data_IF_093501709175
#
_entry.id   IF_093501709175
#
_cell.length_a   1.000
_cell.length_b   1.000
_cell.length_c   1.000
_cell.angle_alpha   90.00
_cell.angle_beta   90.00
_cell.angle_gamma   90.00
#
_symmetry.space_group_name_H-M   'P 1'
#
loop_
_entity.id
_entity.type
_entity.pdbx_description
1 polymer ?
#
# COMPACT_ATOMS: atom_id res chain seq x y z
N UNK A 1 11.81 7.26 35.73
CA UNK A 1 10.71 6.99 34.91
C UNK A 1 11.03 7.39 34.12
N UNK A 2 12.35 7.02 33.29
CA UNK A 2 12.48 8.02 31.70
C UNK A 2 11.54 8.03 30.88
N UNK A 3 10.64 8.89 30.53
CA UNK A 3 10.04 8.97 29.99
C UNK A 3 10.53 9.14 28.55
N UNK A 4 10.10 8.40 27.04
CA UNK A 4 10.89 7.94 25.87
C UNK A 4 10.01 9.34 25.05
N UNK A 5 11.18 10.27 25.27
CA UNK A 5 10.45 11.27 24.14
C UNK A 5 10.36 11.10 23.12
N UNK A 6 9.11 11.05 22.65
CA UNK A 6 8.20 11.00 21.45
C UNK A 6 8.43 12.47 20.38
N UNK A 7 9.09 11.87 19.32
CA UNK A 7 8.86 13.12 18.41
C UNK A 7 7.52 13.45 17.93
N UNK A 8 6.52 12.12 17.66
CA UNK A 8 5.05 12.80 17.46
C UNK A 8 4.29 12.09 18.51
N UNK A 9 3.29 13.03 18.22
CA UNK A 9 1.88 12.49 19.17
C UNK A 9 0.78 12.10 18.69
N UNK A 10 -0.07 11.40 19.74
CA UNK A 10 -0.91 10.21 19.12
C UNK A 10 -2.03 10.63 17.95
N UNK A 11 -2.30 12.56 17.82
CA UNK A 11 -3.38 12.83 16.89
C UNK A 11 -2.34 13.00 15.47
N UNK A 12 -0.83 12.99 15.85
CA UNK A 12 0.02 13.14 14.54
C UNK A 12 -0.16 12.01 14.23
N UNK A 13 0.18 10.80 14.51
CA UNK A 13 0.26 9.27 14.44
C UNK A 13 -0.78 9.02 13.50
N UNK A 14 -2.36 9.57 14.36
CA UNK A 14 -3.22 9.17 13.84
C UNK A 14 -3.81 9.94 12.19
N UNK A 15 -3.30 11.24 12.33
CA UNK A 15 -3.71 11.71 11.24
C UNK A 15 -2.70 11.42 9.75
N UNK A 16 -1.64 10.95 10.34
CA UNK A 16 -0.59 9.99 9.14
C UNK A 16 -1.42 8.84 8.69
N UNK A 17 -2.06 7.83 9.38
CA UNK A 17 -2.67 6.85 9.21
C UNK A 17 -4.24 6.89 8.32
N UNK A 18 -4.83 8.06 8.81
CA UNK A 18 -6.04 8.54 7.88
C UNK A 18 -5.73 9.04 6.32
N UNK A 19 -4.73 9.86 6.57
CA UNK A 19 -4.16 10.63 5.12
C UNK A 19 -4.04 9.61 4.00
N UNK A 20 -4.16 8.02 4.27
CA UNK A 20 -4.24 6.85 3.51
C UNK A 20 -5.45 6.54 3.76
N UNK A 21 -6.58 6.81 4.52
CA UNK A 21 -7.49 6.19 4.68
C UNK A 21 -7.44 4.65 5.48
N UNK A 22 -6.50 4.54 6.26
CA UNK A 22 -6.33 3.35 7.11
C UNK A 22 -6.54 3.80 8.40
N UNK A 23 -6.99 2.77 9.40
CA UNK A 23 -6.81 2.94 10.80
C UNK A 23 -5.62 2.29 11.81
N UNK A 24 -5.79 3.25 12.55
CA UNK A 24 -4.91 2.76 13.65
C UNK A 24 -5.79 1.90 14.38
N UNK A 25 -4.94 0.62 15.30
CA UNK A 25 -5.95 0.17 15.98
C UNK A 25 -5.11 -0.07 17.47
N UNK A 26 -3.97 -0.07 17.63
CA UNK A 26 -3.18 0.28 19.14
C UNK A 26 -2.55 1.52 19.09
N UNK A 27 -3.42 2.16 20.80
CA UNK A 27 -2.36 3.42 21.11
C UNK A 27 -1.26 3.66 21.08
N UNK A 28 -0.62 4.75 20.55
CA UNK A 28 0.99 5.39 19.99
C UNK A 28 1.48 5.22 21.87
N UNK A 29 2.77 4.92 22.05
CA UNK A 29 3.41 5.46 22.69
C UNK A 29 4.47 5.77 22.83
N UNK A 30 5.69 5.62 21.51
CA UNK A 30 6.82 6.12 20.91
C UNK A 30 6.69 5.74 19.80
N UNK A 31 7.98 6.64 19.03
CA UNK A 31 7.88 5.99 17.49
C UNK A 31 8.62 4.84 17.55
N UNK A 32 9.20 4.04 18.49
CA UNK A 32 9.87 2.64 18.26
C UNK A 32 9.36 1.73 18.94
N UNK A 33 8.07 2.00 19.63
CA UNK A 33 7.12 1.31 19.98
C UNK A 33 6.26 0.45 18.94
N UNK A 34 6.01 -1.01 18.93
CA UNK A 34 5.41 -1.60 17.60
C UNK A 34 3.49 -1.09 17.50
N UNK A 35 3.01 -0.84 17.09
CA UNK A 35 1.91 -0.33 16.28
C UNK A 35 0.89 -1.23 15.95
N UNK A 36 -0.09 -1.30 16.24
CA UNK A 36 -1.66 -2.49 15.32
C UNK A 36 -1.79 -1.46 13.73
N UNK A 37 -2.08 -1.82 13.07
CA UNK A 37 -2.61 -1.03 12.05
C UNK A 37 -3.40 -1.65 10.94
N UNK A 38 -4.73 -1.12 10.30
CA UNK A 38 -5.01 -1.88 9.10
C UNK A 38 -4.55 -1.70 7.47
N UNK A 39 -4.07 -2.70 6.93
CA UNK A 39 -3.42 -2.53 5.57
C UNK A 39 -4.86 -2.18 4.56
N UNK A 40 -4.71 -1.70 3.50
CA UNK A 40 -5.88 -1.42 2.57
C UNK A 40 -6.57 -2.84 2.41
N UNK A 41 -5.92 -3.62 2.59
CA UNK A 41 -6.41 -5.32 2.37
C UNK A 41 -7.31 -5.66 3.20
N UNK A 42 -7.10 -4.87 4.45
CA UNK A 42 -7.93 -5.13 5.69
C UNK A 42 -7.19 -6.28 6.54
N UNK A 43 -6.05 -6.77 6.25
CA UNK A 43 -4.97 -7.24 7.10
C UNK A 43 -4.25 -6.59 7.95
N UNK A 44 -4.26 -7.27 9.22
CA UNK A 44 -3.61 -6.19 10.57
C UNK A 44 -2.15 -6.46 10.35
N UNK A 45 -1.62 -5.11 10.67
CA UNK A 45 -0.22 -4.82 10.26
C UNK A 45 0.80 -4.54 11.50
N UNK A 46 1.56 -4.90 11.76
CA UNK A 46 2.36 -4.53 12.91
C UNK A 46 3.57 -3.64 12.61
N UNK A 47 3.94 -2.83 13.05
CA UNK A 47 5.16 -1.65 12.82
C UNK A 47 5.09 -0.62 13.59
N UNK A 48 6.90 -0.42 13.44
CA UNK A 48 6.93 1.06 14.81
C UNK A 48 6.63 2.17 13.70
N UNK A 49 6.14 3.51 13.99
CA UNK A 49 6.38 4.46 13.34
C UNK A 49 7.42 5.17 12.92
N UNK A 50 8.73 4.86 13.15
CA UNK A 50 9.57 5.24 12.98
C UNK A 50 9.76 4.59 11.42
N UNK A 51 9.35 3.01 11.29
CA UNK A 51 10.11 2.31 10.24
C UNK A 51 8.87 3.06 9.01
N UNK A 52 7.59 3.11 9.65
CA UNK A 52 6.80 3.08 8.60
C UNK A 52 7.31 4.49 7.99
N UNK A 53 7.86 5.52 8.64
CA UNK A 53 8.06 7.06 8.04
C UNK A 53 9.30 6.66 7.20
N UNK A 54 10.34 6.26 7.94
CA UNK A 54 11.61 6.04 6.90
C UNK A 54 11.53 5.06 5.95
N UNK A 55 10.89 4.07 6.01
CA UNK A 55 11.54 3.31 4.95
C UNK A 55 10.10 2.77 4.12
N UNK A 56 9.17 2.62 4.73
CA UNK A 56 7.74 2.27 4.32
C UNK A 56 7.05 3.28 2.80
N UNK A 57 7.17 4.58 3.45
CA UNK A 57 6.40 5.65 2.71
C UNK A 57 4.72 5.44 2.79
N UNK A 58 4.35 4.49 3.39
CA UNK A 58 2.68 4.26 3.80
C UNK A 58 2.74 3.01 4.51
N UNK A 59 1.51 2.87 4.37
CA UNK A 59 0.56 1.91 5.83
C UNK A 59 0.50 0.41 4.82
N UNK A 60 0.64 0.58 3.82
CA UNK A 60 0.60 -1.11 3.42
C UNK A 60 1.81 -2.05 3.53
N UNK A 61 0.81 -3.25 3.74
CA UNK A 61 1.51 -4.64 3.45
C UNK A 61 2.44 -5.15 1.80
N UNK A 62 2.99 -5.87 2.13
CA UNK A 62 3.67 -6.26 1.04
C UNK A 62 3.13 -6.38 0.22
N UNK A 63 1.89 -7.06 0.10
CA UNK A 63 1.25 -7.73 -1.03
C UNK A 63 0.56 -7.07 -1.76
N UNK A 64 0.14 -5.52 -0.83
CA UNK A 64 -0.49 -4.77 -1.52
C UNK A 64 0.12 -3.70 -2.87
N UNK A 65 1.54 -3.48 -2.23
CA UNK A 65 2.27 -2.71 -2.76
C UNK A 65 2.85 -3.84 -4.03
N UNK A 66 3.23 -4.93 -4.27
CA UNK A 66 3.18 -6.14 -5.27
C UNK A 66 2.55 -5.93 -6.05
N UNK A 67 0.70 -6.02 -5.75
CA UNK A 67 0.10 -5.81 -6.54
C UNK A 67 -0.32 -4.60 -7.27
N UNK A 68 0.01 -3.55 -6.59
CA UNK A 68 -0.15 -1.99 -7.21
C UNK A 68 1.20 -2.06 -8.11
N UNK A 69 2.68 -2.17 -8.03
CA UNK A 69 3.15 -2.56 -8.70
C UNK A 69 3.44 -2.69 -10.18
N UNK A 70 2.35 -4.21 -9.89
CA UNK A 70 1.99 -5.09 -10.97
C UNK A 70 1.03 -4.42 -12.08
N UNK A 71 -0.09 -3.42 -11.62
CA UNK A 71 -1.06 -3.05 -11.86
C UNK A 71 -0.58 -1.60 -13.10
N UNK A 72 0.74 -1.46 -12.34
CA UNK A 72 0.85 -0.13 -12.75
C UNK A 72 2.04 -0.21 -14.10
N UNK A 73 1.95 -1.63 -13.63
CA UNK A 73 3.16 -1.93 -15.18
C UNK A 73 2.63 -2.56 -16.06
N UNK A 74 1.45 -2.91 -15.83
CA UNK A 74 0.22 -4.10 -16.67
C UNK A 74 -0.58 -2.41 -17.30
N UNK A 75 -0.81 -1.29 -16.53
CA UNK A 75 -1.07 -0.26 -17.39
C UNK A 75 -0.07 0.52 -18.04
N UNK A 76 1.25 0.67 -17.71
CA UNK A 76 2.30 0.63 -19.03
C UNK A 76 2.53 -0.05 -20.30
N UNK A 77 2.22 -1.12 -20.08
CA UNK A 77 2.35 -1.89 -21.19
C UNK A 77 1.41 -1.91 -22.56
N UNK A 78 -0.22 -1.88 -21.55
CA UNK A 78 -0.98 -1.91 -22.32
C UNK A 78 -0.69 -0.38 -23.24
N UNK A 79 -0.48 0.81 -22.71
CA UNK A 79 -0.26 2.36 -23.55
C UNK A 79 0.47 2.08 -24.31
N UNK A 80 2.10 1.24 -24.38
CA UNK A 80 2.80 1.10 -24.68
C UNK A 80 1.73 0.05 -26.49
N UNK A 81 1.66 -0.80 -25.87
CA UNK A 81 0.95 -1.58 -26.77
C UNK A 81 -0.34 -0.98 -28.06
N UNK A 82 -1.59 0.31 -27.39
CA UNK A 82 -2.29 0.54 -27.74
C UNK A 82 -1.68 2.26 -28.79
N UNK A 83 -0.58 2.18 -28.64
CA UNK A 83 0.48 3.57 -28.87
C UNK A 83 0.83 2.77 -30.42
N UNK A 84 1.31 1.64 -30.13
CA UNK A 84 1.81 0.91 -31.54
C UNK A 84 0.93 0.33 -32.33
N UNK A 85 -0.47 -0.64 -32.25
CA UNK A 85 -1.65 -0.34 -32.43
C UNK A 85 -2.29 0.50 -33.18
N UNK A 86 -1.89 1.50 -32.70
CA UNK A 86 -2.69 2.62 -33.77
C UNK A 86 -1.95 3.12 -35.11
N UNK A 87 -0.67 3.15 -34.60
CA UNK A 87 0.12 3.26 -36.11
C UNK A 87 0.77 1.86 -37.39
N UNK A 88 0.03 0.43 -36.80
CA UNK A 88 0.29 -0.26 -37.44
C UNK A 88 -1.23 -1.22 -38.00
N UNK A 89 -1.57 -1.38 -38.96
CA UNK A 89 -2.58 -2.06 -39.25
C UNK A 89 -2.93 -3.40 -39.44
N UNK A 90 -3.66 -3.73 -38.53
CA UNK A 90 -3.92 -5.28 -38.09
C UNK A 90 -3.44 -5.99 -37.04
N UNK A 91 -3.94 -6.09 -35.69
CA UNK A 91 -4.01 -7.09 -34.82
C UNK A 91 -5.00 -6.71 -33.96
N UNK A 92 -6.49 -7.14 -33.91
CA UNK A 92 -7.57 -6.99 -32.77
C UNK A 92 -7.48 -8.52 -31.68
N UNK A 93 -6.18 -7.84 -30.79
CA UNK A 93 -6.58 -8.76 -29.56
C UNK A 93 -7.01 -8.36 -28.36
N UNK A 94 -7.91 -9.13 -28.04
CA UNK A 94 -8.41 -9.23 -26.71
C UNK A 94 -9.56 -8.08 -25.74
N UNK A 95 -10.24 -8.46 -26.12
CA UNK A 95 -12.03 -8.19 -25.43
C UNK A 95 -11.37 -8.94 -24.04
N UNK A 96 -11.66 -8.50 -22.81
CA UNK A 96 -11.82 -8.65 -21.30
C UNK A 96 -11.44 -9.73 -21.02
N UNK A 97 -9.77 -9.59 -20.45
CA UNK A 97 -10.10 -10.78 -18.91
C UNK A 97 -10.00 -9.59 -17.59
N UNK A 98 -11.54 -10.67 -17.72
CA UNK A 98 -11.73 -10.07 -16.10
C UNK A 98 -10.64 -10.29 -14.99
N UNK A 99 -10.12 -9.63 -14.01
CA UNK A 99 -9.48 -10.12 -12.85
C UNK A 99 -9.94 -10.21 -11.49
N UNK A 100 -9.86 -12.22 -11.85
CA UNK A 100 -10.11 -13.05 -10.92
C UNK A 100 -9.00 -12.46 -9.60
N UNK A 101 -9.53 -12.27 -8.04
CA UNK A 101 -9.17 -11.94 -7.30
C UNK A 101 -8.81 -13.70 -6.63
N UNK A 102 -7.52 -14.39 -7.21
CA UNK A 102 -6.90 -15.47 -6.31
C UNK A 102 -6.83 -15.31 -4.83
N UNK A 103 -7.40 -15.25 -4.33
CA UNK A 103 -7.77 -15.28 -2.71
C UNK A 103 -6.75 -16.80 -2.39
N UNK A 104 -5.43 -16.77 -2.19
CA UNK A 104 -4.45 -17.40 -1.89
C UNK A 104 -4.70 -17.29 -0.09
N UNK A 105 -5.64 -18.80 0.76
CA UNK A 105 -5.67 -19.09 1.94
C UNK A 105 -4.24 -19.60 2.13
N UNK A 106 -3.68 -19.14 2.98
CA UNK A 106 -2.39 -20.01 4.40
C UNK A 106 -3.26 -19.16 5.26
#
# INVERSE_FOLDING_TARGET
>A
MDMATSQYTQSEVNLWFESYQRKLLSPYVNQKSELVYLCKCGQEMHNSFVRLKKFCKDPYGINCRREEKRKKIYEEVIEVIMKYNLQGSGFHIYKKIPFQHIARKG
#
